data_IF_759558329613
#
_entry.id   IF_759558329613
#
_cell.length_a   1.000
_cell.length_b   1.000
_cell.length_c   1.000
_cell.angle_alpha   90.00
_cell.angle_beta   90.00
_cell.angle_gamma   90.00
#
_symmetry.space_group_name_H-M   'P 1'
#
loop_
_entity.id
_entity.type
_entity.pdbx_description
1 polymer ?
#
# COMPACT_ATOMS: atom_id res chain seq x y z
N UNK A 1 6.55 -15.39 6.23
CA UNK A 1 6.12 -14.50 5.40
C UNK A 1 6.43 -12.96 5.09
N UNK A 2 7.13 -12.86 4.34
CA UNK A 2 7.29 -11.31 4.06
C UNK A 2 6.19 -10.34 3.41
N UNK A 3 5.70 -9.37 3.84
CA UNK A 3 4.74 -8.91 3.00
C UNK A 3 5.21 -7.22 2.55
N UNK A 4 5.77 -6.96 1.55
CA UNK A 4 6.33 -5.77 1.07
C UNK A 4 5.37 -4.60 0.89
N UNK A 5 5.44 -3.67 1.97
CA UNK A 5 4.85 -2.62 2.05
C UNK A 5 4.67 -1.76 0.59
N UNK A 6 3.25 -1.72 0.21
CA UNK A 6 2.26 -1.02 -1.47
C UNK A 6 2.75 0.32 -1.53
N UNK A 7 2.78 0.92 -0.87
CA UNK A 7 2.84 2.60 -0.22
C UNK A 7 4.75 2.88 -1.38
N UNK A 8 5.21 2.20 -0.23
CA UNK A 8 6.64 2.32 -1.07
C UNK A 8 6.56 1.44 -2.41
N UNK A 9 6.00 0.58 -2.89
CA UNK A 9 6.17 0.03 -4.24
C UNK A 9 5.96 0.99 -5.32
N UNK A 10 4.42 1.96 -4.71
CA UNK A 10 4.13 2.64 -5.59
C UNK A 10 4.75 4.27 -5.81
N UNK A 11 5.51 4.18 -4.57
CA UNK A 11 6.34 5.26 -4.64
C UNK A 11 7.42 5.14 -5.68
N UNK A 12 8.08 3.93 -5.45
CA UNK A 12 9.24 3.83 -6.04
C UNK A 12 9.36 3.67 -7.79
N UNK A 13 7.91 2.87 -7.60
CA UNK A 13 7.67 3.09 -9.45
C UNK A 13 7.46 4.16 -9.82
N UNK A 14 6.64 5.49 -9.41
CA UNK A 14 6.86 6.76 -9.66
C UNK A 14 8.26 7.31 -9.90
N UNK A 15 8.79 7.21 -9.24
CA UNK A 15 10.36 7.56 -9.36
C UNK A 15 10.94 6.68 -9.96
N UNK A 16 10.89 5.12 -10.32
CA UNK A 16 11.78 4.99 -11.39
C UNK A 16 11.74 5.41 -12.81
N UNK A 17 10.38 5.57 -12.90
CA UNK A 17 10.10 6.09 -14.56
C UNK A 17 10.66 7.13 -14.72
N UNK A 18 9.80 8.16 -13.44
CA UNK A 18 10.65 9.36 -13.55
C UNK A 18 12.35 9.46 -13.97
N UNK A 19 12.97 8.82 -13.37
CA UNK A 19 14.20 8.59 -13.30
C UNK A 19 14.61 8.51 -14.94
N UNK A 20 13.71 7.30 -15.63
CA UNK A 20 14.23 6.60 -16.93
C UNK A 20 13.60 7.57 -18.11
N UNK A 21 12.18 8.06 -18.17
CA UNK A 21 11.53 8.60 -19.26
C UNK A 21 12.12 10.00 -19.59
N UNK A 22 13.00 10.08 -20.80
CA UNK A 22 13.46 11.74 -20.22
C UNK A 22 12.77 12.82 -20.55
N UNK A 23 11.25 12.46 -21.02
CA UNK A 23 10.51 13.52 -20.99
C UNK A 23 9.72 13.73 -19.54
N UNK A 24 9.56 13.29 -19.16
CA UNK A 24 8.93 13.19 -17.90
C UNK A 24 9.78 13.34 -16.56
N UNK A 25 11.03 12.90 -16.94
CA UNK A 25 12.13 13.71 -15.79
C UNK A 25 12.32 15.31 -16.60
N UNK A 26 12.25 15.49 -17.20
CA UNK A 26 12.52 16.95 -17.24
C UNK A 26 11.09 17.78 -17.10
N UNK A 27 10.16 17.27 -17.04
CA UNK A 27 8.76 17.93 -16.62
C UNK A 27 8.83 18.02 -14.74
N UNK A 28 9.44 16.82 -14.59
CA UNK A 28 9.61 16.91 -12.84
C UNK A 28 10.68 17.41 -12.31
N UNK A 29 11.40 18.19 -12.94
CA UNK A 29 12.70 18.62 -12.48
C UNK A 29 12.28 20.28 -12.79
N UNK A 30 11.68 20.62 -13.61
CA UNK A 30 10.82 21.63 -14.05
C UNK A 30 9.59 22.00 -12.57
N UNK A 31 8.77 21.20 -12.42
CA UNK A 31 8.18 21.06 -11.21
C UNK A 31 8.79 21.73 -9.70
N UNK A 32 9.75 20.39 -9.89
CA UNK A 32 10.78 21.02 -8.75
C UNK A 32 11.68 22.34 -8.18
N UNK A 33 12.28 22.57 -9.71
CA UNK A 33 12.13 24.13 -9.91
C UNK A 33 11.33 24.98 -9.52
N UNK A 34 10.10 24.77 -10.02
CA UNK A 34 8.97 25.85 -10.09
C UNK A 34 8.41 25.80 -8.29
N UNK A 35 8.59 24.64 -7.81
CA UNK A 35 8.67 24.70 -6.30
C UNK A 35 9.15 25.23 -5.41
N UNK A 36 10.59 24.76 -5.68
CA UNK A 36 11.64 26.12 -4.70
C UNK A 36 11.26 27.23 -4.81
N UNK A 37 11.63 28.09 -6.05
CA UNK A 37 10.74 29.32 -6.29
C UNK A 37 9.60 30.03 -5.86
N UNK A 38 8.92 28.88 -6.10
CA UNK A 38 7.43 29.64 -5.14
C UNK A 38 7.07 29.59 -3.95
N UNK A 39 8.72 28.72 -3.08
CA UNK A 39 8.50 29.08 -1.83
C UNK A 39 9.30 30.43 -1.38
N UNK A 40 10.70 30.30 -1.99
CA UNK A 40 11.32 32.03 -2.10
C UNK A 40 10.36 33.12 -2.02
N UNK A 41 9.28 32.79 -3.08
CA UNK A 41 8.31 34.10 -3.42
C UNK A 41 7.18 33.80 -2.85
N UNK A 42 6.60 32.87 -1.61
CA UNK A 42 5.80 32.52 -0.76
C UNK A 42 5.21 33.98 -0.21
N UNK A 43 5.47 35.30 0.01
CA UNK A 43 4.63 36.41 0.59
C UNK A 43 3.90 36.73 -0.81
N UNK A 44 4.77 36.65 -2.49
CA UNK A 44 3.97 37.79 -3.46
C UNK A 44 2.74 36.70 -4.05
N UNK A 45 2.98 35.06 -3.72
CA UNK A 45 2.04 34.43 -4.25
C UNK A 45 1.04 34.70 -3.41
N UNK A 46 0.99 35.01 -1.13
CA UNK A 46 0.32 34.66 -0.76
C UNK A 46 0.34 33.80 -0.17
N UNK A 47 0.76 32.64 -0.57
CA UNK A 47 0.69 30.64 -0.39
C UNK A 47 1.87 30.18 -0.23
N UNK A 48 2.48 29.26 0.72
CA UNK A 48 3.47 27.89 0.82
C UNK A 48 3.19 26.86 0.09
N UNK A 49 4.08 27.11 -1.16
CA UNK A 49 4.09 25.70 -1.73
C UNK A 49 4.88 24.58 -1.06
N UNK A 50 3.80 23.76 -1.05
CA UNK A 50 4.44 22.16 -0.56
C UNK A 50 6.02 21.93 -1.07
N UNK A 51 7.06 21.26 -0.47
CA UNK A 51 8.40 20.54 -0.37
C UNK A 51 8.28 19.68 -1.11
N UNK A 52 8.83 19.01 -2.08
CA UNK A 52 9.51 18.13 -2.96
C UNK A 52 9.94 17.03 -1.72
N UNK A 53 9.50 15.77 -1.28
CA UNK A 53 10.34 15.14 -0.06
C UNK A 53 10.60 13.85 -1.37
N UNK A 54 11.99 13.58 -0.58
CA UNK A 54 12.48 12.39 -1.95
C UNK A 54 12.54 11.09 -1.44
N UNK A 55 11.69 11.24 -0.46
CA UNK A 55 11.35 9.58 -0.11
C UNK A 55 9.56 9.29 0.01
N UNK A 56 9.16 10.17 -0.81
CA UNK A 56 7.64 10.17 -0.85
C UNK A 56 7.39 10.94 -2.43
N UNK A 57 7.78 10.36 -3.40
CA UNK A 57 7.70 11.47 -4.44
C UNK A 57 6.09 11.52 -4.94
N UNK A 58 5.09 10.92 -4.43
CA UNK A 58 3.99 11.11 -4.84
C UNK A 58 3.28 12.29 -4.37
N UNK A 59 3.77 12.87 -3.06
CA UNK A 59 3.35 14.21 -2.90
C UNK A 59 3.62 15.35 -4.26
N UNK A 60 4.53 14.88 -5.02
CA UNK A 60 4.41 16.03 -6.28
C UNK A 60 3.31 16.31 -6.46
N UNK A 61 2.19 15.44 -6.28
CA UNK A 61 0.87 16.04 -6.98
C UNK A 61 0.27 16.98 -5.98
N UNK A 62 0.52 17.28 -4.86
CA UNK A 62 0.11 18.64 -4.18
C UNK A 62 1.13 19.89 -4.63
N UNK A 63 2.12 19.38 -4.84
CA UNK A 63 3.10 20.63 -5.88
C UNK A 63 2.48 20.90 -7.09
N UNK A 64 1.96 19.99 -7.81
CA UNK A 64 1.19 19.65 -9.51
C UNK A 64 0.01 20.75 -9.05
N UNK A 65 -1.00 20.45 -7.71
CA UNK A 65 -1.93 21.05 -7.53
C UNK A 65 -2.02 22.58 -6.99
N UNK A 66 -0.74 23.06 -6.30
CA UNK A 66 -0.71 24.12 -6.14
C UNK A 66 0.13 25.19 -7.50
N UNK A 67 0.47 24.48 -8.21
CA UNK A 67 1.74 25.11 -9.56
C UNK A 67 0.16 25.85 -9.89
N UNK A 68 -1.28 24.87 -10.48
CA UNK A 68 -2.11 25.04 -10.97
C UNK A 68 -3.19 26.13 -11.08
N UNK A 69 -2.90 25.83 -8.94
CA UNK A 69 -3.95 26.87 -8.38
C UNK A 69 -3.34 28.48 -8.54
N UNK A 70 -2.05 28.69 -8.32
CA UNK A 70 -1.67 29.77 -8.12
C UNK A 70 -0.79 30.52 -9.40
N UNK A 71 -1.00 29.24 -10.95
CA UNK A 71 -0.37 29.63 -12.15
C UNK A 71 -0.05 31.28 -12.54
N UNK A 72 -1.48 32.03 -12.12
CA UNK A 72 -1.32 33.54 -12.82
C UNK A 72 -0.24 34.40 -12.24
N UNK A 73 0.02 34.10 -10.68
CA UNK A 73 1.25 34.49 -9.61
C UNK A 73 2.79 34.28 -10.51
N UNK A 74 2.55 32.49 -10.50
CA UNK A 74 3.62 31.70 -10.81
C UNK A 74 4.51 32.79 -11.93
N UNK A 75 3.56 32.89 -13.13
CA UNK A 75 3.92 32.78 -14.66
C UNK A 75 4.61 34.68 -14.44
N UNK A 76 5.11 35.15 -13.56
CA UNK A 76 5.42 36.51 -13.59
C UNK A 76 7.23 36.34 -13.16
N UNK A 77 7.12 34.61 -12.74
CA UNK A 77 8.61 34.48 -12.64
C UNK A 77 9.45 33.37 -13.28
N UNK A 78 8.30 32.63 -13.83
CA UNK A 78 8.92 31.43 -14.89
C UNK A 78 7.60 30.99 -15.60
N UNK A 79 8.01 30.72 -16.60
CA UNK A 79 6.62 29.74 -17.70
C UNK A 79 6.60 28.36 -17.66
N UNK A 80 5.28 27.91 -16.88
CA UNK A 80 4.42 26.88 -16.50
C UNK A 80 4.23 26.39 -17.94
N UNK A 81 4.29 25.02 -17.96
CA UNK A 81 4.23 24.54 -18.99
C UNK A 81 2.40 23.90 -18.84
N UNK A 82 1.16 24.29 -18.85
CA UNK A 82 -0.15 24.42 -18.11
C UNK A 82 -0.59 22.79 -18.23
N UNK A 83 -0.43 22.52 -19.59
CA UNK A 83 -1.21 21.03 -19.69
C UNK A 83 -0.39 19.68 -19.64
N UNK A 84 1.27 20.05 -19.55
CA UNK A 84 2.14 19.22 -19.51
C UNK A 84 2.06 18.94 -17.38
N UNK A 85 1.59 19.88 -16.81
CA UNK A 85 1.71 20.02 -15.45
C UNK A 85 -0.20 19.35 -14.98
N UNK A 86 -0.77 19.55 -15.95
CA UNK A 86 -2.44 19.15 -15.83
C UNK A 86 -2.28 17.26 -16.14
N UNK A 87 -1.18 17.11 -17.30
CA UNK A 87 -1.54 15.70 -17.41
C UNK A 87 -0.70 14.82 -16.38
N UNK A 88 0.15 15.56 -15.71
CA UNK A 88 1.41 14.86 -14.75
C UNK A 88 0.17 14.41 -13.58
N UNK A 89 -0.79 15.71 -12.89
CA UNK A 89 -1.10 16.06 -11.71
C UNK A 89 -2.23 15.02 -11.75
N UNK A 90 -2.74 14.68 -12.66
CA UNK A 90 -3.79 13.65 -13.57
C UNK A 90 -3.51 12.07 -13.34
N UNK A 91 -2.42 12.14 -13.53
CA UNK A 91 -1.79 10.84 -13.44
C UNK A 91 -1.01 10.26 -11.51
N UNK A 92 -0.57 11.43 -10.95
CA UNK A 92 -0.59 11.31 -9.85
C UNK A 92 -1.56 11.55 -8.79
N UNK A 93 -2.95 11.92 -9.16
CA UNK A 93 -4.10 11.39 -8.68
C UNK A 93 -4.30 9.69 -8.40
N UNK A 94 -4.12 9.49 -9.69
CA UNK A 94 -4.60 7.78 -9.31
C UNK A 94 -3.37 7.49 -8.38
N UNK A 95 -2.20 7.93 -8.64
CA UNK A 95 -0.98 7.24 -7.13
C UNK A 95 -1.00 7.49 -5.98
N UNK A 96 -1.77 8.85 -5.97
CA UNK A 96 -1.87 9.23 -4.55
C UNK A 96 -3.26 8.93 -3.69
N UNK A 97 -4.22 8.56 -4.71
CA UNK A 97 -5.44 7.93 -3.96
C UNK A 97 -5.45 6.54 -3.77
N UNK A 98 -4.36 5.94 -4.69
CA UNK A 98 -4.21 4.37 -4.62
C UNK A 98 -3.50 4.48 -3.12
N UNK A 99 -2.45 5.25 -2.38
CA UNK A 99 -1.32 5.29 -1.39
C UNK A 99 -2.97 5.87 -0.11
N UNK A 100 -3.51 6.39 -0.50
CA UNK A 100 -4.35 7.17 0.60
C UNK A 100 -5.43 5.81 0.70
N UNK A 101 -5.82 4.78 0.15
CA UNK A 101 -6.59 3.79 0.12
C UNK A 101 -5.70 2.47 1.15
N UNK A 102 -4.48 2.11 0.56
CA UNK A 102 -3.67 2.00 1.22
C UNK A 102 -3.47 1.90 2.73
N UNK A 103 -3.14 3.06 2.88
CA UNK A 103 -2.70 3.54 4.34
C UNK A 103 -3.62 3.78 5.38
N UNK A 104 -5.55 3.53 4.72
CA UNK A 104 -6.57 3.26 5.52
C UNK A 104 -6.20 2.57 6.33
N UNK A 105 -7.18 2.59 7.81
CA UNK A 105 -7.29 1.56 8.82
C UNK A 105 -8.19 0.69 8.30
N UNK A 106 -9.31 0.60 7.31
CA UNK A 106 -9.72 -0.17 6.67
C UNK A 106 -9.51 -1.27 5.61
N UNK A 107 -7.77 -0.44 5.32
CA UNK A 107 -7.14 -1.45 4.23
C UNK A 107 -6.90 -2.59 4.10
N UNK A 108 -7.49 -3.68 3.47
CA UNK A 108 -7.66 -5.54 4.02
C UNK A 108 -6.50 -5.67 2.28
N UNK A 109 -5.47 -6.45 2.66
CA UNK A 109 -4.85 -7.00 1.85
C UNK A 109 -5.50 -7.72 0.87
N UNK A 110 -6.62 -8.51 0.64
CA UNK A 110 -7.39 -8.95 -0.06
C UNK A 110 -7.85 -8.20 -1.12
N UNK A 111 -8.21 -6.94 -0.40
CA UNK A 111 -8.46 -5.61 -1.64
C UNK A 111 -7.58 -5.26 -2.56
N UNK A 112 -5.68 -4.99 -2.13
CA UNK A 112 -4.97 -4.81 -3.23
C UNK A 112 -4.84 -5.12 -4.51
N UNK A 113 -5.45 -6.17 -4.76
CA UNK A 113 -5.24 -6.76 -6.53
C UNK A 113 -5.82 -5.49 -7.06
N UNK A 114 -7.45 -5.82 -6.73
CA UNK A 114 -8.91 -5.09 -7.21
C UNK A 114 -8.10 -3.58 -7.55
N UNK A 115 -7.91 -3.17 -6.73
CA UNK A 115 -7.62 -1.84 -6.41
C UNK A 115 -6.04 -1.18 -7.70
N UNK A 116 -5.07 -1.89 -7.79
CA UNK A 116 -4.21 -2.42 -8.73
C UNK A 116 -4.43 -2.18 -9.89
N UNK A 117 -5.26 -3.37 -9.75
CA UNK A 117 -6.23 -3.60 -11.09
C UNK A 117 -6.68 -2.37 -11.81
N UNK A 118 -7.42 -1.79 -11.08
CA UNK A 118 -8.27 -0.10 -11.07
C UNK A 118 -6.83 0.26 -11.76
N UNK A 119 -6.51 1.11 -10.94
CA UNK A 119 -5.20 2.03 -10.94
C UNK A 119 -4.38 1.64 -12.21
N UNK A 120 -4.39 0.59 -12.29
CA UNK A 120 -3.42 0.67 -13.90
C UNK A 120 -4.51 0.71 -15.26
N UNK A 121 -5.39 0.56 -14.97
CA UNK A 121 -6.47 0.53 -16.16
C UNK A 121 -6.74 2.24 -15.89
N UNK A 122 -6.69 2.95 -15.04
CA UNK A 122 -7.16 4.15 -15.08
C UNK A 122 -6.23 5.20 -15.58
N UNK A 123 -5.10 4.96 -15.68
CA UNK A 123 -3.43 5.39 -16.29
C UNK A 123 -3.55 4.96 -17.33
N UNK A 124 -3.82 3.91 -17.70
CA UNK A 124 -4.34 3.32 -19.39
C UNK A 124 -5.39 4.29 -20.18
N UNK A 125 -6.51 4.68 -19.39
CA UNK A 125 -7.61 5.41 -19.69
C UNK A 125 -6.99 7.07 -20.12
N UNK A 126 -6.48 7.49 -18.96
CA UNK A 126 -5.82 8.27 -19.41
C UNK A 126 -5.00 8.73 -20.15
N UNK A 127 -4.12 8.04 -21.02
CA UNK A 127 -3.88 7.71 -22.22
C UNK A 127 -4.72 8.06 -23.19
N UNK A 128 -5.70 6.87 -23.48
CA UNK A 128 -6.27 5.83 -24.27
C UNK A 128 -7.38 7.06 -24.64
N UNK A 129 -8.51 7.75 -23.80
CA UNK A 129 -9.02 8.52 -23.49
C UNK A 129 -9.30 10.24 -23.66
N UNK A 130 -7.87 10.43 -22.92
CA UNK A 130 -7.35 11.82 -22.24
C UNK A 130 -6.24 12.60 -22.97
N UNK A 131 -5.56 11.38 -24.15
CA UNK A 131 -4.27 11.74 -24.56
C UNK A 131 -3.22 12.27 -23.68
N UNK A 132 -3.21 11.51 -22.42
CA UNK A 132 -2.50 11.91 -21.33
C UNK A 132 -0.84 11.40 -21.71
N UNK A 133 -0.04 12.54 -21.93
CA UNK A 133 1.36 11.95 -22.33
C UNK A 133 2.44 10.28 -21.39
N UNK A 134 1.70 10.50 -19.93
CA UNK A 134 2.45 9.79 -19.08
C UNK A 134 1.84 8.32 -18.48
N UNK A 135 0.42 8.42 -19.08
CA UNK A 135 -0.42 7.66 -18.30
C UNK A 135 -0.14 6.12 -18.24
N UNK A 136 0.31 5.56 -19.90
CA UNK A 136 0.43 4.31 -20.08
C UNK A 136 2.10 3.86 -19.70
N UNK A 137 2.77 4.67 -19.24
CA UNK A 137 4.61 4.57 -19.11
C UNK A 137 4.08 4.47 -17.48
N UNK A 138 3.40 5.34 -16.78
CA UNK A 138 3.27 4.91 -15.16
C UNK A 138 2.61 3.84 -15.38
N UNK A 139 1.40 3.51 -15.43
CA UNK A 139 0.50 2.22 -15.74
C UNK A 139 1.52 0.85 -16.02
N UNK A 140 2.63 1.10 -16.59
CA UNK A 140 3.54 -0.39 -16.72
C UNK A 140 4.23 0.13 -15.92
N UNK A 141 5.21 0.69 -15.29
CA UNK A 141 5.55 0.64 -13.98
C UNK A 141 4.89 0.67 -13.00
N UNK A 142 3.68 1.19 -12.50
CA UNK A 142 3.04 0.38 -11.28
C UNK A 142 2.92 -0.88 -11.78
N UNK A 143 2.92 -1.70 -12.82
CA UNK A 143 2.25 -3.35 -12.77
C UNK A 143 3.64 -3.54 -12.51
N UNK A 144 4.66 -3.15 -13.09
CA UNK A 144 6.09 -4.28 -12.67
C UNK A 144 6.58 -4.14 -11.56
N UNK A 145 6.27 -2.82 -10.64
CA UNK A 145 6.53 -2.93 -9.36
C UNK A 145 5.82 -3.23 -8.21
N UNK A 146 4.23 -3.70 -8.92
CA UNK A 146 3.24 -4.52 -8.21
C UNK A 146 3.14 -5.80 -8.74
N UNK A 147 1.99 -5.58 -9.43
CA UNK A 147 1.26 -7.28 -9.90
C UNK A 147 2.37 -8.26 -10.86
N UNK A 148 3.09 -7.62 -11.58
CA UNK A 148 4.29 -8.33 -12.16
C UNK A 148 5.81 -8.21 -11.75
N UNK A 149 5.53 -8.11 -10.46
CA UNK A 149 7.34 -8.21 -9.87
C UNK A 149 7.08 -10.01 -9.11
N UNK A 150 8.11 -10.25 -8.02
CA UNK A 150 7.92 -11.40 -7.50
C UNK A 150 7.22 -11.33 -6.20
N UNK A 151 6.69 -9.85 -5.95
CA UNK A 151 5.71 -10.44 -5.18
C UNK A 151 3.63 -10.31 -5.61
N UNK A 152 3.61 -10.26 -7.16
CA UNK A 152 2.26 -10.10 -7.37
C UNK A 152 1.46 -10.86 -7.39
N UNK A 153 1.95 -12.38 -7.58
CA UNK A 153 1.21 -13.21 -6.39
C UNK A 153 0.71 -13.48 -5.11
N UNK A 154 1.41 -12.67 -4.81
CA UNK A 154 0.75 -12.24 -3.22
C UNK A 154 -0.33 -11.87 -3.40
N UNK A 155 -0.36 -10.36 -4.27
CA UNK A 155 -2.18 -9.99 -4.20
C UNK A 155 -3.20 -10.68 -4.65
N UNK A 156 -2.33 -11.29 -5.81
CA UNK A 156 -3.84 -12.30 -6.14
C UNK A 156 -4.01 -13.42 -5.40
N UNK A 157 -3.42 -14.09 -4.49
CA UNK A 157 -3.61 -15.01 -3.80
C UNK A 157 -4.01 -14.77 -2.91
N UNK A 158 -4.16 -13.15 -2.21
CA UNK A 158 -4.76 -12.73 -0.73
C UNK A 158 -5.99 -12.74 -1.33
N UNK A 159 -6.59 -12.01 -2.84
CA UNK A 159 -7.91 -11.64 -3.06
C UNK A 159 -8.88 -12.75 -3.35
N UNK A 160 -7.77 -14.04 -4.14
CA UNK A 160 -8.67 -15.67 -4.33
C UNK A 160 -8.80 -15.82 -3.33
N UNK A 161 -8.66 -16.03 -2.01
CA UNK A 161 -8.75 -16.70 -0.68
C UNK A 161 -10.11 -15.65 -0.04
N UNK A 162 -11.10 -15.22 -1.06
CA UNK A 162 -12.11 -14.46 -0.93
C UNK A 162 -13.06 -15.21 -1.46
N UNK A 163 -14.67 -15.17 -0.95
CA UNK A 163 -15.84 -15.54 -1.95
C UNK A 163 -15.44 -14.70 -3.07
N UNK A 164 -15.77 -13.33 -3.02
CA UNK A 164 -15.64 -12.47 -4.16
C UNK A 164 -14.65 -12.75 -4.99
N UNK A 165 -13.00 -13.04 -4.19
CA UNK A 165 -11.55 -13.36 -5.71
C UNK A 165 -12.08 -14.53 -6.08
N UNK A 166 -12.47 -15.34 -5.39
CA UNK A 166 -12.56 -16.99 -6.40
C UNK A 166 -13.82 -16.93 -7.00
N UNK A 167 -14.97 -16.21 -6.88
CA UNK A 167 -15.58 -16.02 -7.82
C UNK A 167 -15.24 -14.89 -8.88
N UNK A 168 -14.32 -14.05 -8.63
CA UNK A 168 -13.30 -13.42 -10.02
C UNK A 168 -12.64 -13.87 -10.64
N UNK A 169 -11.76 -14.98 -10.08
CA UNK A 169 -10.77 -15.54 -10.61
C UNK A 169 -11.34 -17.20 -11.80
N UNK A 170 -12.63 -17.63 -11.34
CA UNK A 170 -13.17 -18.58 -11.50
C UNK A 170 -14.13 -18.47 -13.13
N UNK A 171 -14.77 -17.13 -13.49
CA UNK A 171 -15.77 -16.54 -13.60
C UNK A 171 -14.37 -16.13 -15.29
N UNK A 172 -13.27 -15.32 -14.71
CA UNK A 172 -11.97 -14.47 -15.22
C UNK A 172 -11.41 -15.78 -16.42
N UNK A 173 -10.87 -17.17 -15.33
CA UNK A 173 -9.99 -17.31 -15.87
C UNK A 173 -10.20 -18.92 -16.14
N UNK A 174 -11.25 -19.41 -15.25
CA UNK A 174 -11.87 -21.24 -15.88
C UNK A 174 -13.04 -20.75 -16.55
N UNK A 175 -13.40 -19.94 -16.79
CA UNK A 175 -15.26 -19.57 -17.74
C UNK A 175 -14.58 -18.68 -18.97
N UNK A 176 -13.25 -17.74 -18.64
CA UNK A 176 -13.36 -16.85 -19.72
C UNK A 176 -13.66 -15.93 -19.89
N UNK A 177 -14.90 -14.91 -19.13
CA UNK A 177 -15.80 -14.71 -18.84
C UNK A 177 -15.17 -12.81 -18.37
N UNK A 178 -15.61 -12.22 -19.35
CA UNK A 178 -15.37 -10.86 -18.56
C UNK A 178 -16.11 -10.55 -16.74
N UNK A 179 -15.84 -9.86 -16.12
CA UNK A 179 -15.90 -10.04 -15.40
C UNK A 179 -16.30 -7.90 -14.90
N UNK A 180 -17.11 -7.16 -14.49
CA UNK A 180 -17.79 -5.92 -14.06
C UNK A 180 -16.79 -5.44 -13.15
N UNK A 181 -16.75 -6.19 -12.29
CA UNK A 181 -15.47 -5.97 -10.84
C UNK A 181 -14.74 -4.29 -11.48
N UNK A 182 -14.12 -3.95 -12.79
CA UNK A 182 -13.26 -3.19 -12.98
C UNK A 182 -14.09 -1.74 -13.72
N UNK A 183 -15.44 -1.81 -13.55
CA UNK A 183 -16.51 -1.16 -13.84
C UNK A 183 -16.07 0.72 -13.46
N UNK A 184 -15.96 1.58 -14.35
CA UNK A 184 -15.99 2.69 -13.96
C UNK A 184 -14.16 2.81 -13.19
N UNK A 185 -13.14 2.87 -13.65
CA UNK A 185 -11.61 2.53 -13.01
C UNK A 185 -11.24 4.41 -12.65
N UNK A 186 -11.94 5.30 -13.48
CA UNK A 186 -11.55 6.74 -13.67
C UNK A 186 -12.58 7.46 -12.45
N UNK A 187 -13.63 6.86 -12.61
CA UNK A 187 -14.42 7.42 -11.19
C UNK A 187 -13.98 6.94 -9.73
N UNK A 188 -13.39 6.09 -9.44
CA UNK A 188 -12.82 5.35 -7.83
C UNK A 188 -11.66 6.14 -8.13
N UNK A 189 -10.86 6.80 -9.36
CA UNK A 189 -9.77 8.04 -8.71
C UNK A 189 -10.17 9.40 -8.72
N UNK A 190 -11.38 9.67 -9.11
CA UNK A 190 -11.63 11.33 -9.14
C UNK A 190 -11.45 12.32 -7.89
N UNK A 191 -10.70 13.60 -8.55
CA UNK A 191 -9.64 14.13 -7.81
C UNK A 191 -10.18 14.87 -6.26
N UNK A 192 -11.87 14.44 -6.40
CA UNK A 192 -12.81 15.64 -5.31
C UNK A 192 -12.61 15.09 -4.28
N UNK A 193 -11.68 14.36 -3.77
CA UNK A 193 -11.70 13.41 -2.73
C UNK A 193 -10.41 12.97 -2.07
N UNK A 194 -9.69 14.03 -2.11
CA UNK A 194 -7.98 13.74 -1.89
C UNK A 194 -8.13 14.97 -0.75
N UNK A 195 -7.61 14.74 0.37
CA UNK A 195 -7.45 15.72 1.24
C UNK A 195 -5.95 16.82 0.87
N UNK A 196 -5.79 17.81 1.06
CA UNK A 196 -4.97 18.58 1.23
C UNK A 196 -4.42 18.58 2.32
N UNK A 197 -3.54 17.82 2.31
CA UNK A 197 -2.52 17.55 3.83
C UNK A 197 -0.83 17.76 3.71
N UNK A 198 -0.71 18.73 4.44
CA UNK A 198 0.67 18.93 4.25
C UNK A 198 2.00 17.58 4.28
N UNK A 199 2.35 17.09 3.50
CA UNK A 199 3.35 16.38 4.26
C UNK A 199 4.59 16.47 5.21
N UNK A 200 4.20 17.32 6.30
CA UNK A 200 4.96 17.53 7.18
C UNK A 200 3.78 17.51 8.52
N UNK A 201 2.71 17.44 8.15
CA UNK A 201 1.76 17.25 8.86
C UNK A 201 2.00 15.52 9.26
N UNK A 202 1.86 14.72 8.02
CA UNK A 202 1.55 13.55 8.06
C UNK A 202 2.54 13.14 8.13
N UNK A 203 3.98 13.31 8.62
CA UNK A 203 4.81 12.95 9.03
C UNK A 203 4.75 13.22 10.36
N UNK A 204 4.18 14.68 11.25
CA UNK A 204 3.80 14.79 12.48
C UNK A 204 2.91 13.69 13.24
N UNK A 205 1.64 13.32 12.43
CA UNK A 205 0.83 12.32 12.88
C UNK A 205 1.41 11.13 13.12
N UNK A 206 2.49 10.75 12.76
CA UNK A 206 3.35 9.12 12.43
C UNK A 206 4.25 9.47 14.32
N UNK A 207 4.82 10.83 13.88
CA UNK A 207 5.77 10.67 14.99
C UNK A 207 5.58 11.53 16.40
N UNK A 208 4.45 12.09 16.58
CA UNK A 208 3.92 13.58 17.74
C UNK A 208 2.53 12.13 18.69
N UNK A 209 2.41 10.90 17.68
CA UNK A 209 1.23 10.24 18.87
C UNK A 209 2.86 9.15 19.40
N UNK A 210 3.53 8.92 19.11
CA UNK A 210 4.68 8.33 19.66
C UNK A 210 4.96 8.98 20.81
N UNK A 211 4.75 10.15 21.04
CA UNK A 211 5.63 11.10 22.83
C UNK A 211 3.92 10.67 23.99
N UNK A 212 3.49 9.65 23.47
CA UNK A 212 2.70 9.38 24.58
C UNK A 212 3.06 7.89 25.33
N UNK A 213 4.22 7.66 24.77
CA UNK A 213 5.25 6.66 25.60
C UNK A 213 5.68 6.91 27.26
N UNK A 214 5.57 7.45 27.71
CA UNK A 214 5.99 7.89 28.67
C UNK A 214 5.05 8.65 29.78
N UNK A 215 5.00 8.19 30.67
CA UNK A 215 3.78 8.87 31.55
C UNK A 215 4.25 9.93 32.58
N UNK A 216 3.26 11.12 32.00
CA UNK A 216 3.85 12.19 32.69
C UNK A 216 2.52 13.17 32.75
N UNK A 217 2.09 12.82 33.99
CA UNK A 217 0.79 13.90 34.29
C UNK A 217 2.08 14.97 34.73
N UNK A 218 1.97 16.06 34.53
CA UNK A 218 2.59 17.16 34.84
C UNK A 218 3.91 17.62 35.21
N UNK A 219 4.73 17.79 33.83
CA UNK A 219 5.97 19.19 33.95
C UNK A 219 6.55 19.05 33.57
N UNK A 220 6.88 21.07 33.14
CA UNK A 220 8.26 21.34 32.22
C UNK A 220 9.61 21.90 32.85
N UNK A 221 10.67 20.85 32.45
CA UNK A 221 11.57 21.48 32.50
C UNK A 221 12.52 21.36 31.57
N UNK A 222 13.60 22.59 31.35
CA UNK A 222 14.53 22.56 30.70
C UNK A 222 16.11 22.86 31.26
N UNK A 223 17.19 22.58 30.17
CA UNK A 223 17.83 22.91 30.28
C UNK A 223 19.24 21.58 31.12
N UNK A 224 20.28 21.73 30.63
CA UNK A 224 21.57 20.33 30.14
C UNK A 224 22.35 19.82 31.55
N UNK A 225 22.96 18.79 31.06
CA UNK A 225 24.79 18.81 30.48
C UNK A 225 25.08 17.44 30.76
N UNK A 226 25.94 16.77 29.89
CA UNK A 226 26.46 15.57 29.74
C UNK A 226 26.27 14.42 30.15
N UNK A 227 26.20 13.86 28.73
CA UNK A 227 25.33 12.38 28.92
C UNK A 227 25.37 11.72 27.56
N UNK A 228 25.95 12.27 26.91
CA UNK A 228 26.22 11.45 25.26
C UNK A 228 24.78 10.66 25.03
N UNK A 229 23.77 11.36 24.24
CA UNK A 229 22.85 10.17 23.62
C UNK A 229 23.24 10.13 22.11
N UNK A 230 23.81 8.90 22.42
CA UNK A 230 24.15 7.92 21.09
C UNK A 230 23.08 8.16 20.20
N UNK A 231 23.22 8.88 19.02
CA UNK A 231 22.82 8.77 17.47
C UNK A 231 22.41 7.42 17.07
N UNK A 232 21.49 7.25 17.47
CA UNK A 232 20.43 5.97 16.90
C UNK A 232 21.17 6.58 15.04
N UNK A 233 22.34 5.94 14.29
CA UNK A 233 22.25 6.29 12.75
C UNK A 233 20.77 4.95 12.88
N UNK A 234 19.80 5.79 12.14
CA UNK A 234 18.84 4.47 11.83
C UNK A 234 19.68 4.14 10.41
N UNK A 235 19.93 2.59 10.97
CA UNK A 235 20.65 1.49 10.06
C UNK A 235 19.43 1.94 8.70
N UNK A 236 20.03 2.79 7.65
CA UNK A 236 19.37 2.38 5.85
C UNK A 236 19.52 1.34 5.75
N UNK A 237 19.14 0.62 6.58
CA UNK A 237 18.51 -0.89 5.88
C UNK A 237 16.72 -0.91 6.12
N UNK A 238 16.01 -0.11 6.14
CA UNK A 238 15.26 -0.15 5.26
C UNK A 238 15.31 -0.92 3.70
N UNK A 239 14.62 -1.78 3.63
CA UNK A 239 14.72 -2.58 2.17
C UNK A 239 14.12 -1.89 1.21
N UNK A 240 15.43 -1.19 0.64
CA UNK A 240 15.12 -0.66 -0.47
C UNK A 240 15.00 -2.19 -1.71
N UNK A 241 13.87 -2.24 -1.97
CA UNK A 241 13.50 -3.01 -2.92
C UNK A 241 14.58 -2.51 -4.32
N UNK A 242 15.38 -3.53 -4.91
CA UNK A 242 16.76 -3.05 -5.83
C UNK A 242 15.75 -3.31 -7.13
N UNK A 243 16.31 -2.72 -8.13
CA UNK A 243 15.83 -2.90 -9.19
C UNK A 243 15.54 -4.41 -10.08
N UNK A 244 16.03 -5.41 -8.91
CA UNK A 244 15.96 -6.78 -9.42
C UNK A 244 14.80 -7.54 -9.07
N UNK A 245 14.18 -6.86 -8.33
CA UNK A 245 12.56 -7.44 -7.78
C UNK A 245 11.38 -7.26 -8.94
N UNK A 246 11.70 -6.32 -10.02
CA UNK A 246 10.91 -5.90 -11.63
C UNK A 246 11.52 -6.76 -12.17
N UNK A 247 10.20 -7.59 -12.69
CA UNK A 247 10.60 -8.52 -14.01
C UNK A 247 10.75 -7.53 -15.58
N UNK A 248 11.47 -8.08 -16.06
CA UNK A 248 11.72 -7.43 -17.29
C UNK A 248 10.77 -7.76 -18.32
N UNK A 249 10.32 -6.97 -18.93
CA UNK A 249 8.70 -6.71 -20.14
C UNK A 249 8.39 -7.83 -20.47
N UNK A 250 7.28 -8.66 -20.09
CA UNK A 250 6.35 -9.44 -20.57
C UNK A 250 4.84 -8.79 -20.91
N UNK A 251 4.35 -7.91 -21.72
CA UNK A 251 2.82 -8.05 -22.02
C UNK A 251 1.93 -9.23 -21.93
N UNK A 252 1.74 -9.60 -21.23
CA UNK A 252 0.46 -10.78 -21.30
C UNK A 252 -0.18 -10.60 -19.87
N UNK A 253 -1.35 -10.54 -19.93
CA UNK A 253 -1.80 -9.52 -18.64
C UNK A 253 -2.97 -10.91 -17.58
N UNK A 254 -3.31 -11.64 -18.09
CA UNK A 254 -4.62 -12.25 -17.64
C UNK A 254 -3.95 -13.97 -17.07
N UNK A 255 -3.27 -14.73 -18.56
CA UNK A 255 -3.33 -16.10 -17.49
C UNK A 255 -1.98 -16.06 -16.76
N UNK A 256 -1.36 -14.90 -16.75
CA UNK A 256 -0.10 -14.81 -15.68
C UNK A 256 -0.74 -14.29 -14.11
N UNK A 257 -1.63 -13.77 -13.99
CA UNK A 257 -2.09 -13.31 -12.17
C UNK A 257 -3.02 -15.06 -11.49
N UNK A 258 -3.52 -15.61 -12.12
CA UNK A 258 -3.65 -17.04 -11.76
C UNK A 258 -2.40 -17.79 -11.25
N UNK A 259 -1.48 -18.06 -12.05
CA UNK A 259 -0.43 -18.71 -12.40
C UNK A 259 0.41 -18.10 -11.41
N UNK A 260 0.67 -16.53 -11.17
CA UNK A 260 1.31 -16.01 -9.97
C UNK A 260 0.95 -15.94 -8.46
N UNK A 261 -0.52 -16.52 -8.45
CA UNK A 261 -0.82 -17.02 -7.11
C UNK A 261 -0.88 -18.16 -7.04
N UNK A 262 -0.38 -19.15 -7.71
CA UNK A 262 -0.22 -20.15 -7.77
C UNK A 262 1.47 -21.05 -7.27
N UNK A 263 1.87 -19.91 -8.33
CA UNK A 263 3.46 -19.87 -7.57
C UNK A 263 3.89 -19.35 -6.21
N UNK A 264 3.19 -18.37 -6.17
CA UNK A 264 3.25 -17.24 -4.48
C UNK A 264 2.96 -18.42 -3.41
N UNK A 265 1.63 -19.35 -3.68
CA UNK A 265 1.41 -20.51 -2.63
C UNK A 265 2.25 -21.17 -2.89
N UNK A 266 3.10 -21.90 -3.59
CA UNK A 266 4.11 -22.91 -4.09
C UNK A 266 5.80 -22.40 -2.62
N UNK A 267 5.96 -21.15 -3.41
CA UNK A 267 6.82 -20.03 -2.01
C UNK A 267 6.57 -20.50 -1.10
N UNK A 268 5.24 -20.23 -0.19
CA UNK A 268 4.63 -19.96 0.93
C UNK A 268 4.57 -21.60 1.47
N UNK A 269 4.49 -22.47 0.66
CA UNK A 269 4.66 -23.73 1.06
C UNK A 269 6.16 -24.16 1.30
N UNK A 270 6.87 -24.20 0.82
CA UNK A 270 7.96 -24.28 1.09
C UNK A 270 8.87 -23.58 2.45
N UNK A 271 8.25 -22.29 2.39
CA UNK A 271 8.30 -21.88 4.00
C UNK A 271 7.94 -22.22 5.10
N UNK A 272 6.68 -23.11 4.78
CA UNK A 272 5.82 -23.67 6.07
C UNK A 272 6.92 -25.02 6.44
N UNK A 273 7.32 -25.34 5.85
CA UNK A 273 8.61 -27.00 6.24
C UNK A 273 7.66 -27.92 5.80
N UNK A 274 6.64 -27.80 4.81
CA UNK A 274 5.74 -28.97 4.56
C UNK A 274 6.62 -30.41 3.46
N UNK A 275 6.12 -31.19 3.42
CA UNK A 275 6.92 -32.56 2.80
C UNK A 275 6.21 -32.36 1.26
N UNK A 276 6.49 -33.10 -0.01
CA UNK A 276 6.22 -32.78 -0.72
C UNK A 276 5.03 -33.34 -1.16
N UNK A 277 4.85 -34.34 -0.38
CA UNK A 277 2.94 -34.59 -0.55
C UNK A 277 2.04 -34.09 0.13
N UNK A 278 2.18 -32.80 1.01
CA UNK A 278 1.42 -32.15 1.56
C UNK A 278 1.19 -31.23 0.85
N UNK A 279 2.42 -30.51 0.34
CA UNK A 279 2.83 -29.26 -0.95
C UNK A 279 1.34 -29.31 -2.22
N UNK A 280 2.04 -30.86 -2.66
CA UNK A 280 0.85 -31.25 -3.32
C UNK A 280 -1.03 -31.34 -3.30
N UNK A 281 -1.05 -31.74 -2.17
CA UNK A 281 -2.08 -31.58 -1.83
C UNK A 281 -2.72 -30.64 -1.33
N UNK A 282 -1.84 -29.45 -0.83
CA UNK A 282 -2.45 -28.31 -0.38
C UNK A 282 -2.93 -27.31 -2.38
N UNK A 283 -1.95 -27.73 -3.12
CA UNK A 283 -2.01 -26.72 -4.72
C UNK A 283 -2.89 -27.72 -5.52
N UNK A 284 -3.61 -28.84 -5.18
CA UNK A 284 -4.49 -29.61 -5.55
C UNK A 284 -5.73 -29.04 -5.21
N UNK A 285 -5.85 -28.58 -3.84
CA UNK A 285 -7.23 -28.16 -3.03
C UNK A 285 -7.71 -26.84 -3.31
N UNK A 286 -6.44 -26.07 -3.49
CA UNK A 286 -6.63 -24.92 -4.01
C UNK A 286 -6.92 -24.64 -5.50
N UNK A 287 -5.87 -25.76 -6.65
CA UNK A 287 -6.56 -25.75 -7.72
C UNK A 287 -8.33 -25.92 -8.30
N UNK A 288 -8.74 -27.13 -7.18
CA UNK A 288 -10.15 -27.35 -7.38
C UNK A 288 -11.15 -26.11 -6.67
N UNK A 289 -10.55 -25.46 -5.36
CA UNK A 289 -11.30 -24.89 -5.01
C UNK A 289 -11.66 -23.37 -5.96
N UNK A 290 -10.89 -22.77 -6.73
CA UNK A 290 -10.87 -22.05 -8.24
C UNK A 290 -11.59 -22.82 -9.40
N UNK A 291 -11.47 -23.86 -9.47
CA UNK A 291 -11.57 -24.08 -10.71
C UNK A 291 -12.83 -24.88 -11.10
N UNK A 292 -13.60 -25.58 -9.51
CA UNK A 292 -14.83 -26.21 -9.40
C UNK A 292 -15.96 -25.05 -9.83
N UNK A 293 -17.07 -25.79 -10.22
CA UNK A 293 -18.24 -24.43 -10.28
C UNK A 293 -18.82 -24.09 -8.79
N UNK A 294 -19.13 -25.40 -8.28
CA UNK A 294 -19.33 -24.91 -6.78
C UNK A 294 -18.66 -25.02 -5.52
N UNK A 295 -18.68 -23.82 -5.01
CA UNK A 295 -17.89 -23.65 -3.90
C UNK A 295 -17.64 -24.74 -2.81
N UNK A 296 -16.29 -25.31 -2.55
CA UNK A 296 -15.63 -26.19 -1.38
C UNK A 296 -16.00 -25.98 0.10
N UNK A 297 -15.90 -24.92 -0.05
CA UNK A 297 -16.00 -23.82 1.30
C UNK A 297 -17.49 -23.00 1.31
N UNK A 298 -18.64 -23.46 0.38
CA UNK A 298 -19.86 -22.70 0.41
C UNK A 298 -20.46 -23.13 2.18
N UNK A 299 -20.49 -23.73 2.84
CA UNK A 299 -21.06 -23.99 3.98
C UNK A 299 -20.46 -23.13 5.24
N UNK A 300 -19.21 -23.00 5.03
CA UNK A 300 -18.11 -22.31 5.66
C UNK A 300 -18.24 -20.90 5.35
N UNK A 301 -19.47 -20.01 4.43
CA UNK A 301 -19.54 -18.55 4.45
C UNK A 301 -19.85 -17.96 5.92
N UNK A 302 -19.86 -17.04 6.15
CA UNK A 302 -19.80 -15.96 7.11
C UNK A 302 -20.92 -15.33 6.61
N UNK A 303 -22.47 -15.04 7.54
CA UNK A 303 -23.18 -14.36 6.69
C UNK A 303 -23.41 -12.53 6.54
N UNK A 304 -22.46 -12.71 8.15
CA UNK A 304 -22.15 -10.92 8.18
C UNK A 304 -21.19 -10.45 7.26
N UNK A 305 -20.24 -11.17 6.70
CA UNK A 305 -18.97 -10.69 6.14
C UNK A 305 -18.45 -11.07 4.94
N UNK A 306 -19.53 -11.60 4.23
CA UNK A 306 -19.37 -12.19 2.92
C UNK A 306 -17.97 -13.18 2.70
N UNK A 307 -17.27 -13.66 3.40
CA UNK A 307 -15.79 -14.24 4.01
C UNK A 307 -15.90 -15.67 4.34
N UNK A 308 -15.02 -16.42 3.95
CA UNK A 308 -14.45 -17.64 5.05
C UNK A 308 -14.67 -17.61 6.02
N UNK A 309 -15.40 -18.85 6.94
CA UNK A 309 -14.75 -19.38 8.26
C UNK A 309 -13.35 -19.47 8.53
N UNK A 310 -12.40 -19.00 7.70
CA UNK A 310 -11.05 -19.69 7.49
C UNK A 310 -10.70 -19.82 9.73
N UNK A 311 -10.74 -19.50 10.64
CA UNK A 311 -10.35 -19.86 11.59
C UNK A 311 -10.88 -21.06 11.99
N UNK A 312 -12.06 -21.57 11.71
CA UNK A 312 -12.80 -22.47 12.08
C UNK A 312 -12.32 -23.94 11.00
N UNK A 313 -12.14 -23.28 9.31
CA UNK A 313 -11.47 -24.24 8.37
C UNK A 313 -9.75 -24.51 9.27
N UNK A 314 -9.28 -23.78 9.47
CA UNK A 314 -8.04 -23.58 10.32
C UNK A 314 -7.95 -24.68 11.07
N UNK A 315 -9.05 -25.46 12.14
CA UNK A 315 -9.23 -26.34 12.77
C UNK A 315 -9.11 -27.81 12.18
N UNK A 316 -9.34 -28.13 11.25
CA UNK A 316 -10.04 -28.99 10.21
C UNK A 316 -8.39 -30.29 10.16
N UNK A 317 -8.76 -31.56 9.39
CA UNK A 317 -7.15 -31.99 9.61
C UNK A 317 -6.67 -31.77 7.70
N UNK A 318 -5.91 -32.34 7.48
CA UNK A 318 -5.23 -31.79 6.10
C UNK A 318 -4.63 -30.44 5.43
N UNK A 319 -5.15 -30.62 4.41
CA UNK A 319 -4.65 -30.02 3.44
C UNK A 319 -5.50 -28.73 3.74
N UNK A 320 -7.03 -28.58 3.93
CA UNK A 320 -8.11 -27.47 4.46
C UNK A 320 -7.53 -26.75 5.52
N UNK A 321 -7.05 -27.40 6.01
CA UNK A 321 -6.21 -26.53 7.81
C UNK A 321 -5.19 -25.68 7.00
N UNK A 322 -4.01 -25.78 6.44
CA UNK A 322 -2.73 -25.98 5.55
C UNK A 322 -3.04 -24.37 4.95
N UNK A 323 -4.42 -24.78 4.11
CA UNK A 323 -4.79 -23.50 2.92
C UNK A 323 -5.68 -22.38 4.14
N UNK A 324 -5.92 -23.01 4.93
CA UNK A 324 -7.02 -21.83 5.99
C UNK A 324 -5.78 -20.84 6.59
N UNK A 325 -5.11 -22.23 7.13
CA UNK A 325 -3.89 -20.97 7.75
C UNK A 325 -3.01 -20.39 7.55
N UNK A 326 -2.65 -20.57 5.51
CA UNK A 326 -2.69 -19.42 4.73
C UNK A 326 -3.03 -18.24 4.81
N UNK A 327 -4.40 -18.64 4.35
CA UNK A 327 -5.29 -17.35 4.59
C UNK A 327 -5.74 -16.50 5.40
N UNK A 328 -5.72 -17.10 6.52
CA UNK A 328 -5.54 -16.16 7.61
C UNK A 328 -4.32 -15.37 8.17
N UNK A 329 -3.15 -15.57 7.65
CA UNK A 329 -2.03 -15.07 7.50
C UNK A 329 -2.20 -13.91 6.49
N UNK A 330 -2.88 -13.95 5.38
CA UNK A 330 -2.76 -13.25 4.31
C UNK A 330 -4.05 -11.96 4.90
N UNK A 331 -5.13 -12.50 5.22
CA UNK A 331 -5.91 -11.77 5.13
C UNK A 331 -6.12 -10.77 6.74
N UNK A 332 -5.42 -11.46 7.54
CA UNK A 332 -5.10 -10.58 8.74
C UNK A 332 -4.03 -9.45 8.19
N UNK A 333 -2.97 -9.53 7.71
CA UNK A 333 -2.01 -8.57 7.12
C UNK A 333 -2.22 -7.23 7.08
N UNK A 334 -1.02 -6.06 6.96
CA UNK A 334 -1.79 -5.17 6.85
C UNK A 334 -0.54 -4.54 5.11
N UNK A 335 -1.49 -4.01 4.19
CA UNK A 335 -0.80 -3.76 3.28
C UNK A 335 0.08 -2.68 3.06
N UNK A 336 0.12 -2.23 3.27
CA UNK A 336 1.25 -1.02 3.48
C UNK A 336 1.75 -0.72 5.91
N UNK A 337 2.99 -0.01 5.37
CA UNK A 337 3.77 0.15 7.00
C UNK A 337 2.74 1.21 7.83
N UNK A 338 1.98 2.09 7.59
CA UNK A 338 1.43 3.02 8.06
C UNK A 338 0.07 2.10 8.76
N UNK A 339 -0.63 1.37 7.57
CA UNK A 339 -1.80 0.57 8.36
C UNK A 339 -1.25 -0.36 9.52
N UNK A 340 0.24 -1.10 9.16
CA UNK A 340 0.81 -1.80 10.13
C UNK A 340 0.82 -1.02 11.33
N UNK A 341 1.21 -0.26 11.43
CA UNK A 341 1.92 0.85 12.81
C UNK A 341 0.31 1.05 13.53
N UNK A 342 -0.78 1.27 12.90
CA UNK A 342 -1.76 1.80 12.95
C UNK A 342 -2.66 0.27 13.88
N UNK A 343 -2.50 -0.69 13.36
CA UNK A 343 -2.87 -2.29 13.91
C UNK A 343 -1.85 -2.16 14.85
N UNK A 344 -1.01 -2.00 14.90
CA UNK A 344 -0.13 -2.37 16.59
C UNK A 344 -0.17 -1.69 17.42
N UNK A 345 -0.49 0.11 17.06
CA UNK A 345 -1.11 0.77 17.89
C UNK A 345 -2.20 0.78 18.78
N UNK A 346 -3.45 0.20 17.61
CA UNK A 346 -4.58 -0.04 18.45
C UNK A 346 -4.68 -1.00 19.37
N UNK A 347 -3.41 -2.20 18.83
CA UNK A 347 -3.18 -3.48 20.06
C UNK A 347 -2.99 -3.25 20.83
N UNK A 348 -1.48 -2.61 21.18
CA UNK A 348 -1.23 -1.68 22.68
C UNK A 348 -2.59 -0.81 23.25
N UNK A 349 -3.41 -0.30 22.52
CA UNK A 349 -4.22 0.66 23.62
C UNK A 349 -5.52 -0.61 24.08
N UNK A 350 -5.87 -1.38 22.97
CA UNK A 350 -6.66 -2.78 23.85
C UNK A 350 -5.74 -3.51 24.91
N UNK A 351 -4.22 -4.00 25.13
CA UNK A 351 -3.91 -4.09 25.97
C UNK A 351 -3.98 -3.68 26.92
N UNK A 352 -3.29 -2.35 26.63
CA UNK A 352 -3.05 -1.08 28.21
C UNK A 352 -4.21 -1.18 28.53
N UNK A 353 -5.76 -0.88 28.00
CA UNK A 353 -7.42 -0.63 28.90
C UNK A 353 -7.29 -2.28 29.42
N UNK A 354 -6.76 -3.50 28.86
CA UNK A 354 -7.03 -4.30 29.87
C UNK A 354 -5.99 -4.87 30.82
N UNK A 355 -4.82 -3.70 30.74
CA UNK A 355 -4.14 -3.81 32.13
C UNK A 355 -4.49 -2.90 33.17
N UNK A 356 -5.08 -1.73 32.45
CA UNK A 356 -6.00 -0.86 34.10
C UNK A 356 -6.75 -1.51 34.54
N UNK A 357 -7.44 -2.68 33.52
CA UNK A 357 -8.46 -3.17 34.22
C UNK A 357 -7.70 -4.22 35.14
N UNK A 358 -6.70 -4.78 35.09
CA UNK A 358 -6.16 -5.32 36.11
C UNK A 358 -6.40 -5.39 37.55
N UNK A 359 -6.24 -6.31 38.63
CA UNK A 359 -6.52 -6.30 40.29
C UNK A 359 -5.22 -5.94 40.31
N UNK A 360 -5.35 -4.61 41.16
CA UNK A 360 -4.13 -3.75 41.85
C UNK A 360 -3.45 -4.44 42.73
N UNK A 361 -3.63 -5.60 43.00
CA UNK A 361 -2.23 -6.33 43.42
C UNK A 361 -1.28 -7.27 42.27
N UNK A 362 -2.06 -7.20 41.30
CA UNK A 362 -0.84 -7.67 39.88
C UNK A 362 -0.19 -6.33 39.04
N UNK A 363 -0.88 -5.49 39.25
CA UNK A 363 -0.40 -3.81 38.61
C UNK A 363 0.70 -3.53 40.03
N UNK A 364 0.56 -3.32 41.08
CA UNK A 364 1.87 -3.60 42.00
C UNK A 364 2.65 -4.57 41.99
N UNK A 365 2.59 -5.75 41.79
CA UNK A 365 3.72 -6.88 41.71
C UNK A 365 4.23 -7.03 40.10
N UNK A 366 3.64 -5.90 39.78
CA UNK A 366 4.55 -5.67 38.07
C UNK A 366 5.35 -4.04 38.06
N UNK A 367 5.05 -3.20 39.10
CA UNK A 367 5.77 -2.26 39.36
C UNK A 367 6.85 -2.67 40.01
N UNK A 368 6.95 -3.17 41.21
CA UNK A 368 7.98 -3.82 42.03
C UNK A 368 8.97 -4.28 40.77
N UNK A 369 8.52 -5.22 39.83
CA UNK A 369 9.15 -6.43 39.06
C UNK A 369 9.81 -5.33 37.96
N UNK A 370 9.27 -4.15 37.14
CA UNK A 370 9.86 -3.60 36.55
C UNK A 370 10.74 -2.40 37.21
N UNK A 371 10.99 -1.83 38.46
CA UNK A 371 11.53 -1.39 39.59
C UNK A 371 12.88 -2.08 39.58
N UNK A 372 12.78 -3.63 39.66
CA UNK A 372 14.23 -4.40 39.64
C UNK A 372 15.45 -4.91 38.63
N UNK A 373 14.82 -4.00 37.12
CA UNK A 373 15.37 -3.93 36.48
C UNK A 373 16.42 -3.24 35.63
#
# INVERSE_FOLDING_TARGET
>A
MLIPCLCHRIHNSYQYIAGKNNQLQSLVKDVHRIAELCRIHADDIGAQCPQHVSTRWIYDYNICVFILKYENKIKQYINVDHDKIVQLKDCLAVLKKLILVFESDKALLANCYIWLRKAISALNLLTSNLHNAFGSILASSLDSYTLDSDFGGLWCLAFSLTPRGRFYFHRKFVKNEEVEDLADPLSSFQSEHIPDKDPAEDLQDIYMDSIFEEGNTNAVIDVTDEGTFRRIVESDDQLRLTLQDVREDNHQTAENDLTAAKDYLKRILVQFRLNERQKTLVLSLYNTFINKESDIFENDLMDEAQNYAWEEISHRIGEKSILAEIALRLLCSSPSEATCERNIKAQRLILNVRRLRSKKNLLNSRHILMATK
#
